data_IF_502578992324
#
_entry.id   IF_502578992324
#
_cell.length_a   1.000
_cell.length_b   1.000
_cell.length_c   1.000
_cell.angle_alpha   90.00
_cell.angle_beta   90.00
_cell.angle_gamma   90.00
#
_symmetry.space_group_name_H-M   'P 1'
#
loop_
_entity.id
_entity.type
_entity.pdbx_description
1 polymer ?
#
# COMPACT_ATOMS: atom_id res chain seq x y z
N UNK A 1 -5.39 -16.73 -36.33
CA UNK A 1 -6.08 -15.37 -35.31
C UNK A 1 -7.52 -14.53 -35.84
N UNK A 2 -7.72 -14.55 -37.66
CA UNK A 2 -9.40 -14.28 -38.04
C UNK A 2 -10.41 -15.27 -37.68
N UNK A 3 -9.79 -16.39 -37.83
CA UNK A 3 -10.86 -17.78 -37.88
C UNK A 3 -11.79 -17.58 -36.21
N UNK A 4 -10.59 -17.50 -35.56
CA UNK A 4 -11.32 -17.36 -33.81
C UNK A 4 -11.59 -15.91 -33.39
N UNK A 5 -11.91 -15.08 -33.66
CA UNK A 5 -12.18 -14.00 -33.83
C UNK A 5 -13.55 -14.19 -34.61
N UNK A 6 -13.57 -14.63 -35.75
CA UNK A 6 -14.81 -14.63 -36.72
C UNK A 6 -15.45 -15.79 -36.04
N UNK A 7 -15.51 -16.30 -34.73
CA UNK A 7 -16.25 -17.05 -34.41
C UNK A 7 -16.86 -16.72 -33.16
N UNK A 8 -15.91 -16.28 -32.62
CA UNK A 8 -16.13 -15.20 -31.39
C UNK A 8 -16.92 -14.16 -31.77
N UNK A 9 -17.06 -13.81 -32.71
CA UNK A 9 -18.33 -12.88 -33.14
C UNK A 9 -19.59 -13.50 -33.39
N UNK A 10 -19.53 -14.73 -33.89
CA UNK A 10 -20.75 -15.55 -34.19
C UNK A 10 -21.48 -15.97 -33.20
N UNK A 11 -20.48 -15.78 -31.85
CA UNK A 11 -21.33 -16.34 -30.58
C UNK A 11 -21.30 -15.39 -29.53
N UNK A 12 -21.74 -14.19 -30.52
CA UNK A 12 -22.12 -12.92 -29.41
C UNK A 12 -20.91 -12.29 -28.62
N UNK A 13 -19.70 -12.77 -28.77
CA UNK A 13 -19.12 -11.60 -28.10
C UNK A 13 -19.21 -9.81 -29.47
N UNK A 14 -19.14 -9.08 -28.65
CA UNK A 14 -18.97 -7.74 -29.08
C UNK A 14 -17.90 -7.13 -29.49
N UNK A 15 -17.46 -7.00 -28.34
CA UNK A 15 -15.86 -6.05 -27.53
C UNK A 15 -15.06 -7.06 -28.60
N UNK A 16 -14.02 -5.70 -29.21
CA UNK A 16 -12.15 -6.25 -29.38
C UNK A 16 -11.19 -6.54 -28.72
N UNK A 17 -11.92 -5.90 -27.12
CA UNK A 17 -10.66 -6.16 -25.89
C UNK A 17 -10.79 -7.61 -25.47
N UNK A 18 -9.41 -7.60 -24.86
CA UNK A 18 -8.83 -8.71 -24.42
C UNK A 18 -9.86 -9.13 -22.90
N UNK A 19 -9.72 -10.32 -22.95
CA UNK A 19 -10.68 -10.64 -21.76
C UNK A 19 -9.85 -10.62 -20.31
N UNK A 20 -10.36 -10.57 -19.26
CA UNK A 20 -9.68 -10.17 -18.01
C UNK A 20 -8.58 -11.41 -17.59
N UNK A 21 -7.49 -10.85 -17.94
CA UNK A 21 -6.54 -11.75 -17.79
C UNK A 21 -5.82 -11.98 -16.10
N UNK A 22 -6.25 -13.31 -15.87
CA UNK A 22 -4.89 -13.09 -14.23
C UNK A 22 -3.30 -12.89 -15.09
N UNK A 23 -3.40 -11.72 -14.01
CA UNK A 23 -1.87 -11.04 -13.88
C UNK A 23 -0.97 -12.06 -13.33
N UNK A 24 0.03 -11.38 -12.81
CA UNK A 24 1.44 -11.92 -11.60
C UNK A 24 0.51 -11.54 -10.53
N UNK A 25 -0.06 -12.79 -9.86
CA UNK A 25 0.06 -12.45 -8.15
C UNK A 25 0.77 -11.44 -7.54
N UNK A 26 0.10 -10.53 -6.92
CA UNK A 26 0.81 -9.65 -5.91
C UNK A 26 1.47 -10.28 -4.71
N UNK A 27 2.09 -11.55 -4.69
CA UNK A 27 2.76 -12.04 -3.56
C UNK A 27 2.71 -11.51 -2.24
N UNK A 28 3.34 -9.89 -2.64
CA UNK A 28 3.68 -9.35 -1.05
C UNK A 28 2.47 -8.87 -0.50
N UNK A 29 1.67 -8.21 -1.18
CA UNK A 29 0.63 -7.83 -0.48
C UNK A 29 -0.93 -8.13 0.11
N UNK A 30 -0.18 -9.60 1.09
CA UNK A 30 -1.26 -10.24 1.84
C UNK A 30 -1.66 -9.10 2.77
N UNK A 31 -2.59 -9.78 3.68
CA UNK A 31 -3.44 -9.06 4.48
C UNK A 31 -2.94 -9.08 6.17
N UNK A 32 -1.52 -10.31 6.26
CA UNK A 32 -0.85 -10.24 7.30
C UNK A 32 -0.13 -9.61 6.97
N UNK A 33 0.75 -9.22 6.05
CA UNK A 33 1.59 -8.01 5.94
C UNK A 33 0.90 -6.80 5.99
N UNK A 34 -0.30 -6.02 5.54
CA UNK A 34 -0.75 -4.91 6.24
C UNK A 34 -0.90 -4.64 7.54
N UNK A 35 -1.28 -5.95 7.94
CA UNK A 35 -1.42 -5.52 9.39
C UNK A 35 -0.50 -5.76 10.77
N UNK A 36 0.55 -6.12 9.95
CA UNK A 36 2.28 -5.92 10.56
C UNK A 36 2.69 -4.47 10.12
N UNK A 37 2.68 -4.07 9.26
CA UNK A 37 3.04 -2.97 8.75
C UNK A 37 1.85 -1.73 9.38
N UNK A 38 0.88 -2.07 9.68
CA UNK A 38 -0.21 -1.02 10.52
C UNK A 38 0.14 -0.91 11.96
N UNK A 39 0.51 -1.95 12.74
CA UNK A 39 1.15 -2.24 13.92
C UNK A 39 2.22 -1.48 14.16
N UNK A 40 3.36 -1.84 13.36
CA UNK A 40 4.57 -0.28 13.47
C UNK A 40 4.36 0.57 13.30
N UNK A 41 3.51 1.30 12.61
CA UNK A 41 3.60 2.46 12.40
C UNK A 41 2.82 3.31 13.55
N UNK A 42 1.15 2.43 13.53
CA UNK A 42 0.60 2.96 14.82
C UNK A 42 1.52 2.83 16.38
N UNK A 43 2.74 1.64 16.34
CA UNK A 43 3.72 1.82 17.69
C UNK A 43 4.59 3.11 17.55
N UNK A 44 4.81 3.31 16.55
CA UNK A 44 5.58 4.70 16.31
C UNK A 44 5.82 5.38 14.84
N UNK A 45 4.90 6.47 15.14
CA UNK A 45 4.60 7.14 14.10
C UNK A 45 5.74 7.84 12.86
N UNK A 46 7.08 7.74 13.56
CA UNK A 46 8.10 8.74 12.77
C UNK A 46 9.23 7.08 12.15
N UNK A 47 8.73 6.04 12.23
CA UNK A 47 9.48 5.04 11.82
C UNK A 47 9.92 5.06 10.67
N UNK A 48 10.80 4.97 10.21
CA UNK A 48 10.95 4.51 8.11
C UNK A 48 10.66 3.39 7.92
N UNK A 49 10.13 3.91 6.10
CA UNK A 49 9.93 2.89 5.25
C UNK A 49 11.23 1.71 5.26
N UNK A 50 12.17 1.72 5.22
CA UNK A 50 13.68 1.31 5.45
C UNK A 50 13.66 0.19 6.91
N UNK A 51 12.89 0.59 7.71
CA UNK A 51 13.01 -0.23 8.96
C UNK A 51 12.19 -0.98 8.60
N UNK A 52 10.94 -0.87 7.98
CA UNK A 52 9.71 -1.75 8.25
C UNK A 52 9.97 -2.92 7.06
N UNK A 53 10.91 -2.49 5.85
CA UNK A 53 11.26 -2.78 4.76
C UNK A 53 12.63 -4.60 5.10
N UNK A 54 13.10 -3.98 6.38
CA UNK A 54 14.22 -4.69 6.89
C UNK A 54 13.51 -5.70 8.02
N UNK A 55 12.74 -4.76 8.60
CA UNK A 55 12.07 -5.65 9.52
C UNK A 55 11.24 -6.94 8.89
N UNK A 56 10.32 -6.48 7.80
CA UNK A 56 9.29 -7.79 7.31
C UNK A 56 9.90 -8.56 6.13
N UNK A 57 11.16 -7.80 5.41
CA UNK A 57 11.79 -8.83 4.75
C UNK A 57 11.44 -8.23 3.05
N UNK A 58 10.52 -7.45 2.83
CA UNK A 58 9.96 -6.21 1.89
C UNK A 58 10.53 -5.59 1.84
N UNK A 59 10.25 -5.35 -0.10
CA UNK A 59 11.11 -3.98 -0.43
C UNK A 59 10.44 -2.74 -0.08
N UNK A 60 11.26 -1.83 0.17
CA UNK A 60 11.01 -0.49 0.39
C UNK A 60 10.27 -0.22 -0.40
N UNK A 61 10.14 -0.16 -1.57
CA UNK A 61 9.02 0.21 -2.88
C UNK A 61 7.72 -0.22 -2.02
N UNK A 62 7.19 -1.24 -1.99
CA UNK A 62 6.13 -2.22 -1.75
C UNK A 62 5.70 -1.64 -0.41
N UNK A 63 6.29 -1.52 1.01
CA UNK A 63 6.20 -1.20 2.07
C UNK A 63 5.26 0.23 1.80
N UNK A 64 5.86 1.27 0.90
CA UNK A 64 5.37 2.03 0.57
C UNK A 64 4.33 2.14 -0.22
N UNK A 65 4.16 1.39 -1.06
CA UNK A 65 2.53 1.22 -1.43
C UNK A 65 1.52 0.89 -0.99
N UNK A 66 2.38 0.13 0.02
CA UNK A 66 1.19 -0.17 1.25
C UNK A 66 0.33 0.62 1.99
N UNK A 67 1.18 1.45 2.62
CA UNK A 67 1.23 2.56 2.97
C UNK A 67 0.23 4.24 2.77
N UNK A 68 0.39 3.64 1.24
CA UNK A 68 0.01 4.30 0.46
C UNK A 68 -1.92 4.39 0.51
N UNK A 69 -1.74 3.23 -0.73
CA UNK A 69 -2.80 2.49 -1.49
C UNK A 69 -3.96 1.47 -0.44
N UNK A 70 -3.00 0.92 0.35
CA UNK A 70 -3.99 -0.02 1.26
C UNK A 70 -4.36 0.08 2.43
N UNK A 71 -3.60 1.38 3.29
CA UNK A 71 -3.76 1.74 4.00
C UNK A 71 -4.46 2.89 4.39
N UNK A 72 -4.25 3.88 3.38
CA UNK A 72 -4.69 5.21 3.05
C UNK A 72 -4.08 6.11 3.82
N UNK A 73 -2.61 5.94 4.17
CA UNK A 73 -2.19 7.05 5.17
C UNK A 73 -1.24 7.36 4.30
N UNK A 74 -0.58 9.02 4.96
CA UNK A 74 0.51 10.23 4.67
C UNK A 74 1.37 10.54 5.60
N UNK A 75 2.41 10.58 4.41
CA UNK A 75 3.66 10.59 5.57
C UNK A 75 2.86 12.61 6.04
N UNK A 76 2.88 12.89 6.90
CA UNK A 76 2.93 14.22 7.53
C UNK A 76 4.03 14.78 8.27
N UNK A 77 4.88 16.20 8.18
CA UNK A 77 5.93 16.33 8.93
C UNK A 77 4.98 16.88 9.91
N UNK A 78 6.10 16.68 11.47
CA UNK A 78 5.76 16.76 12.91
C UNK A 78 6.08 18.57 12.76
N UNK A 79 4.73 19.12 13.39
CA UNK A 79 5.24 20.38 14.24
C UNK A 79 6.08 21.21 14.79
N UNK A 80 7.00 22.11 14.87
CA UNK A 80 7.89 23.06 15.58
C UNK A 80 7.56 22.78 16.62
N UNK A 81 7.84 23.02 18.23
CA UNK A 81 7.85 23.18 18.94
C UNK A 81 8.97 23.73 19.66
N UNK A 82 8.55 25.46 19.96
CA UNK A 82 9.56 25.94 20.53
C UNK A 82 10.47 25.64 21.31
N UNK A 83 9.99 25.30 22.36
CA UNK A 83 10.12 24.73 24.13
C UNK A 83 9.48 23.33 24.55
N UNK A 84 10.19 22.52 24.98
CA UNK A 84 10.02 21.35 25.90
C UNK A 84 8.42 22.21 26.81
N UNK A 85 7.57 21.76 26.65
CA UNK A 85 6.63 22.24 27.47
C UNK A 85 6.96 20.83 29.02
N UNK A 86 7.12 21.61 30.26
CA UNK A 86 6.37 20.98 31.68
C UNK A 86 5.49 20.27 32.11
N UNK A 87 5.53 19.51 33.00
CA UNK A 87 4.00 19.23 33.43
C UNK A 87 3.35 20.91 33.73
N UNK A 88 4.23 21.67 34.60
CA UNK A 88 3.73 22.69 34.84
C UNK A 88 3.36 23.34 34.11
N UNK A 89 3.74 23.72 32.82
CA UNK A 89 3.49 24.75 32.21
C UNK A 89 2.07 24.19 31.25
N UNK A 90 2.06 23.06 31.00
CA UNK A 90 0.58 22.29 30.42
C UNK A 90 -1.01 22.32 31.66
N UNK A 91 -0.49 22.86 32.93
CA UNK A 91 -1.51 22.81 33.84
C UNK A 91 -2.56 24.24 33.33
N UNK A 92 -2.15 25.21 32.80
CA UNK A 92 -3.18 26.82 32.34
C UNK A 92 -4.58 26.29 31.35
#
# INVERSE_FOLDING_TARGET
MVKKWARLFHQGRESCEDDPRPGRPVTVVTEENVRKIEKLVLADQRIKLRQIAEELQISKERVGEIIYEHMNMRKISARWVPKMLTPFDKQR
#
